data_IF_736198411323
#
_entry.id   IF_736198411323
#
_cell.length_a   1.000
_cell.length_b   1.000
_cell.length_c   1.000
_cell.angle_alpha   90.00
_cell.angle_beta   90.00
_cell.angle_gamma   90.00
#
_symmetry.space_group_name_H-M   'P 1'
#
loop_
_entity.id
_entity.type
_entity.pdbx_description
1 polymer ?
#
# COMPACT_ATOMS: atom_id res chain seq x y z
N UNK A 1 1.50 15.83 18.16
CA UNK A 1 0.83 16.71 18.21
C UNK A 1 -0.12 15.94 16.96
N UNK A 2 -1.84 16.08 17.10
CA UNK A 2 -2.61 15.64 16.35
C UNK A 2 -1.86 16.10 14.63
N UNK A 3 -1.81 14.69 13.88
CA UNK A 3 -1.79 15.45 12.42
C UNK A 3 -2.86 16.36 12.05
N UNK A 4 -2.96 17.58 11.47
CA UNK A 4 -3.89 18.22 11.14
C UNK A 4 -4.12 17.54 9.85
N UNK A 5 -5.85 17.75 9.83
CA UNK A 5 -6.88 17.09 9.08
C UNK A 5 -6.64 16.94 7.79
N UNK A 6 -6.28 17.88 7.19
CA UNK A 6 -5.68 18.69 5.71
C UNK A 6 -4.77 17.82 5.34
N UNK A 7 -3.44 17.82 6.36
CA UNK A 7 -1.97 16.79 5.74
C UNK A 7 -2.32 15.50 5.63
N UNK A 8 -3.14 15.22 6.61
CA UNK A 8 -3.42 13.50 6.62
C UNK A 8 -4.39 13.31 5.52
N UNK A 9 -5.65 14.15 4.74
CA UNK A 9 -6.08 14.01 3.91
C UNK A 9 -5.01 13.70 2.52
N UNK A 10 -4.34 14.87 2.59
CA UNK A 10 -3.45 15.43 1.26
C UNK A 10 -2.40 13.78 1.15
N UNK A 11 -1.97 13.57 2.61
CA UNK A 11 -1.20 11.64 2.40
C UNK A 11 -1.77 10.68 2.02
N UNK A 12 -3.37 10.23 2.19
CA UNK A 12 -3.99 9.29 1.82
C UNK A 12 -4.50 9.50 0.79
N UNK A 13 -5.03 10.59 0.49
CA UNK A 13 -6.16 10.67 -1.03
C UNK A 13 -5.03 11.16 -2.45
N UNK A 14 -5.87 10.83 -3.18
CA UNK A 14 -4.73 10.81 -3.97
C UNK A 14 -6.10 10.96 -5.35
N UNK A 15 -7.27 12.04 -5.73
CA UNK A 15 -8.07 12.09 -6.32
C UNK A 15 -7.90 12.23 -7.84
N UNK A 16 -6.70 12.36 -8.55
CA UNK A 16 -6.65 11.90 -9.90
C UNK A 16 -6.55 10.32 -10.36
N UNK A 17 -6.43 9.29 -8.94
CA UNK A 17 -6.51 8.55 -9.01
C UNK A 17 -7.63 7.80 -9.21
N UNK A 18 -8.51 8.37 -8.71
CA UNK A 18 -10.13 8.08 -8.61
C UNK A 18 -10.83 8.26 -9.84
N UNK A 19 -10.54 9.54 -10.28
CA UNK A 19 -10.95 10.26 -11.44
C UNK A 19 -10.32 9.80 -12.51
N UNK A 20 -10.58 8.31 -13.14
CA UNK A 20 -9.76 7.68 -14.22
C UNK A 20 -9.89 8.30 -15.34
N UNK A 21 -11.47 8.97 -15.86
CA UNK A 21 -12.00 9.80 -17.25
C UNK A 21 -11.56 11.16 -17.13
N UNK A 22 -10.75 11.62 -15.84
CA UNK A 22 -9.98 12.97 -15.92
C UNK A 22 -9.14 13.02 -16.38
N UNK A 23 -9.09 13.78 -17.52
CA UNK A 23 -7.04 13.85 -17.89
C UNK A 23 -6.01 14.47 -16.52
N UNK A 24 -5.28 14.88 -16.80
CA UNK A 24 -4.16 14.63 -15.56
C UNK A 24 -5.06 16.41 -15.20
N UNK A 25 -5.11 16.27 -13.87
CA UNK A 25 -5.56 17.65 -12.88
C UNK A 25 -3.88 18.42 -12.30
N UNK A 26 -4.21 19.73 -12.76
CA UNK A 26 -3.23 20.36 -12.26
C UNK A 26 -3.23 20.60 -10.73
N UNK A 27 -2.08 20.81 -10.00
CA UNK A 27 -1.61 21.58 -8.57
C UNK A 27 -3.06 22.25 -7.91
N UNK A 28 -2.94 23.24 -8.98
CA UNK A 28 -3.73 24.47 -8.62
C UNK A 28 -5.69 23.75 -8.53
N UNK A 29 -5.83 22.63 -9.31
CA UNK A 29 -7.09 21.60 -9.18
C UNK A 29 -7.10 21.24 -7.94
N UNK A 30 -6.10 20.15 -7.33
CA UNK A 30 -5.75 19.56 -6.45
C UNK A 30 -5.62 20.08 -5.06
N UNK A 31 -5.20 21.23 -5.22
CA UNK A 31 -4.70 22.08 -3.43
C UNK A 31 -6.12 22.44 -3.47
N UNK A 32 -7.10 23.03 -4.72
CA UNK A 32 -8.75 23.64 -4.35
C UNK A 32 -9.07 22.39 -3.45
N UNK A 33 -9.12 21.16 -4.17
CA UNK A 33 -9.97 19.98 -3.39
C UNK A 33 -9.36 19.55 -1.65
N UNK A 34 -8.34 19.94 -1.64
CA UNK A 34 -7.83 19.74 -0.21
C UNK A 34 -8.23 21.27 0.47
N UNK A 35 -8.84 22.30 0.44
CA UNK A 35 -9.13 23.50 0.59
C UNK A 35 -7.31 24.28 1.03
N UNK A 36 -6.10 24.18 0.45
CA UNK A 36 -5.28 24.59 0.34
C UNK A 36 -4.88 25.63 -1.06
N UNK A 37 -4.13 26.59 -1.03
CA UNK A 37 -3.21 27.21 -2.08
C UNK A 37 -2.19 26.12 -2.81
N UNK A 38 -1.98 26.88 -4.03
CA UNK A 38 -0.79 25.88 -4.77
C UNK A 38 0.60 25.35 -4.18
N UNK A 39 0.93 26.39 -3.61
CA UNK A 39 2.01 26.90 -3.17
C UNK A 39 2.40 25.60 -1.50
N UNK A 40 1.75 25.81 -1.32
CA UNK A 40 1.19 25.24 0.43
C UNK A 40 0.86 23.51 0.17
N UNK A 41 0.01 23.54 -0.88
CA UNK A 41 0.08 22.22 -1.83
C UNK A 41 1.33 21.17 -1.91
N UNK A 42 2.22 21.76 -2.71
CA UNK A 42 3.19 21.68 -3.39
C UNK A 42 4.52 21.31 -2.15
N UNK A 43 4.57 22.29 -1.28
CA UNK A 43 5.38 22.16 -0.32
C UNK A 43 5.24 21.07 0.52
N UNK A 44 3.85 20.87 0.71
CA UNK A 44 3.60 19.83 1.51
C UNK A 44 3.64 18.16 0.89
N UNK A 45 3.31 18.06 -0.73
CA UNK A 45 4.18 17.30 -1.15
C UNK A 45 5.78 16.67 -1.26
N UNK A 46 6.49 17.70 -1.36
CA UNK A 46 7.89 17.85 -1.46
C UNK A 46 8.33 17.89 0.21
N UNK A 47 7.77 17.79 1.12
CA UNK A 47 7.82 17.62 2.44
C UNK A 47 7.73 15.91 2.81
N UNK A 48 6.44 15.04 2.04
CA UNK A 48 6.42 13.98 2.30
C UNK A 48 7.47 13.31 1.43
N UNK A 49 7.83 13.89 0.12
CA UNK A 49 8.74 12.99 -0.44
C UNK A 49 10.14 12.93 -0.31
N UNK A 50 10.51 14.40 0.71
CA UNK A 50 12.05 14.30 1.29
C UNK A 50 11.67 13.25 2.41
N UNK A 51 10.68 13.10 3.32
CA UNK A 51 10.72 11.89 4.10
C UNK A 51 10.80 10.68 3.99
N UNK A 52 10.16 10.46 2.74
CA UNK A 52 10.96 9.06 2.31
C UNK A 52 11.91 9.04 1.71
N UNK A 53 12.76 10.07 0.87
CA UNK A 53 13.76 9.96 0.58
C UNK A 53 15.37 9.73 1.74
N UNK A 54 15.15 10.32 2.52
CA UNK A 54 15.50 10.48 4.16
C UNK A 54 15.40 8.74 4.70
N UNK A 55 14.37 8.53 4.95
CA UNK A 55 14.08 7.39 5.20
C UNK A 55 14.95 6.25 3.99
N UNK A 56 14.94 6.04 2.96
CA UNK A 56 15.85 5.63 2.07
C UNK A 56 17.13 5.52 2.65
N UNK A 57 17.63 7.04 2.55
CA UNK A 57 19.22 7.09 2.74
C UNK A 57 19.58 6.18 3.82
N UNK A 58 18.55 6.69 5.30
CA UNK A 58 18.69 6.11 6.69
C UNK A 58 19.44 4.54 6.37
N UNK A 59 18.14 4.05 5.45
CA UNK A 59 18.31 2.66 5.97
C UNK A 59 19.42 2.14 4.80
N UNK A 60 20.58 2.72 3.78
CA UNK A 60 21.38 2.54 3.25
C UNK A 60 22.78 2.71 4.02
N UNK A 61 22.37 3.30 5.11
CA UNK A 61 24.01 3.70 6.06
C UNK A 61 23.75 2.45 6.63
N UNK A 62 23.13 1.19 6.63
CA UNK A 62 23.18 -0.08 7.10
C UNK A 62 24.07 -1.05 5.62
N UNK A 63 25.59 -1.41 5.92
CA UNK A 63 25.95 -1.47 4.51
C UNK A 63 25.28 -3.23 4.60
N UNK A 64 24.82 -3.58 5.26
CA UNK A 64 24.25 -5.21 5.40
C UNK A 64 22.84 -5.15 4.49
N UNK A 65 22.17 -3.76 4.74
CA UNK A 65 20.98 -3.18 4.18
C UNK A 65 21.38 -3.06 2.59
N UNK A 66 22.51 -2.25 2.17
CA UNK A 66 22.62 -1.84 1.01
C UNK A 66 22.95 -2.90 0.32
N UNK A 67 24.12 -3.87 1.23
CA UNK A 67 24.02 -4.92 -0.05
C UNK A 67 23.15 -6.04 -0.45
N UNK A 68 21.76 -5.77 0.22
CA UNK A 68 20.54 -6.79 -0.28
C UNK A 68 19.85 -6.04 -1.02
N UNK A 69 19.92 -4.09 -1.42
CA UNK A 69 19.10 -3.34 -1.97
C UNK A 69 20.15 -3.45 -3.34
N UNK A 70 21.28 -3.92 -3.47
CA UNK A 70 22.23 -3.60 -4.59
C UNK A 70 21.68 -5.01 -5.70
N UNK A 71 21.14 -5.93 -4.75
CA UNK A 71 20.63 -7.45 -5.40
C UNK A 71 19.19 -7.24 -5.33
N UNK A 72 18.12 -6.16 -5.69
CA UNK A 72 17.14 -5.91 -6.31
C UNK A 72 16.90 -6.37 -7.62
N UNK A 73 15.85 -7.51 -8.21
CA UNK A 73 16.26 -7.85 -9.25
C UNK A 73 15.65 -7.38 -10.19
N UNK A 74 15.43 -5.81 -9.80
CA UNK A 74 14.98 -4.63 -11.14
C UNK A 74 15.51 -3.97 -12.12
N UNK A 75 16.05 -3.91 -13.39
CA UNK A 75 16.40 -3.51 -14.09
C UNK A 75 16.39 -2.10 -14.86
N UNK A 76 16.96 -1.84 -15.06
CA UNK A 76 16.83 -0.19 -16.34
C UNK A 76 16.10 -0.46 -17.38
N UNK A 77 15.37 0.54 -17.42
CA UNK A 77 14.08 0.34 -18.54
C UNK A 77 13.17 -0.62 -18.38
N UNK A 78 13.09 -1.16 -16.46
CA UNK A 78 11.96 -1.70 -16.42
C UNK A 78 10.75 -1.12 -15.60
N UNK A 79 9.63 -1.06 -15.81
CA UNK A 79 8.37 -0.76 -15.26
C UNK A 79 7.86 -2.11 -13.54
N UNK A 80 8.16 -1.15 -12.81
CA UNK A 80 7.89 -1.76 -11.39
C UNK A 80 6.47 -0.88 -10.83
N UNK A 81 5.53 -1.54 -11.10
CA UNK A 81 4.02 -1.35 -10.70
C UNK A 81 3.70 -1.79 -9.32
N UNK A 82 2.71 -0.60 -8.25
CA UNK A 82 2.51 -1.01 -7.22
C UNK A 82 1.41 -1.17 -6.98
N UNK A 83 0.34 -2.32 -7.17
CA UNK A 83 -1.18 -2.25 -7.07
C UNK A 83 -1.99 -2.18 -5.44
N UNK A 84 -2.44 -1.41 -4.94
CA UNK A 84 -2.47 -1.66 -3.46
C UNK A 84 -3.29 -0.41 -2.98
N UNK A 85 -3.83 -0.51 -1.75
CA UNK A 85 -5.08 0.10 -1.12
C UNK A 85 -4.64 1.44 -0.05
N UNK A 86 -4.62 2.07 0.67
CA UNK A 86 -4.57 2.99 1.70
C UNK A 86 -2.95 2.81 1.93
N UNK A 87 -2.61 1.90 2.95
CA UNK A 87 -1.01 1.15 3.06
C UNK A 87 -0.01 1.30 1.88
N UNK A 88 -0.61 0.84 0.60
CA UNK A 88 0.71 1.45 -0.78
C UNK A 88 0.47 2.86 -1.25
N UNK A 89 -1.03 3.48 -1.05
CA UNK A 89 -1.05 4.82 -1.78
C UNK A 89 -0.76 5.67 -0.99
N UNK A 90 -0.72 5.57 0.16
CA UNK A 90 0.19 6.33 0.97
C UNK A 90 1.46 7.17 0.66
N UNK A 91 1.33 8.41 0.83
CA UNK A 91 2.15 9.34 0.09
C UNK A 91 3.81 9.13 0.82
N UNK A 92 3.47 8.34 2.11
CA UNK A 92 5.02 7.96 3.24
C UNK A 92 5.17 6.56 2.79
N UNK A 93 4.39 5.04 2.20
CA UNK A 93 4.43 3.86 1.79
C UNK A 93 5.46 3.65 1.45
N UNK A 94 5.60 2.58 1.98
CA UNK A 94 6.68 0.82 1.42
C UNK A 94 6.85 1.53 0.11
N UNK A 95 6.12 1.85 -0.76
CA UNK A 95 6.26 1.92 -1.86
C UNK A 95 7.26 3.17 -2.82
N UNK A 96 6.84 4.62 -1.88
CA UNK A 96 7.20 5.87 -1.92
C UNK A 96 8.88 5.94 -1.35
N UNK A 97 8.81 4.91 -0.33
CA UNK A 97 10.05 4.82 0.11
C UNK A 97 11.31 3.41 -0.75
N UNK A 98 10.41 2.62 -1.44
CA UNK A 98 11.34 1.33 -2.29
C UNK A 98 11.70 2.23 -3.71
N UNK A 99 11.11 3.28 -3.82
CA UNK A 99 11.71 3.89 -5.09
C UNK A 99 12.79 4.81 -5.28
N UNK A 100 12.80 5.24 -4.22
CA UNK A 100 14.69 5.96 -3.43
C UNK A 100 15.48 4.64 -3.78
N UNK A 101 14.92 3.34 -3.63
CA UNK A 101 16.16 2.32 -3.49
C UNK A 101 16.77 1.56 -4.66
N UNK A 102 15.52 1.99 -6.23
CA UNK A 102 15.24 1.40 -7.39
C UNK A 102 16.56 1.87 -8.08
N UNK A 103 16.97 1.11 -8.59
CA UNK A 103 18.52 0.89 -10.08
C UNK A 103 17.89 2.71 -10.42
N UNK A 104 19.10 3.15 -10.79
CA UNK A 104 19.05 3.80 -12.00
C UNK A 104 18.12 3.67 -13.04
N UNK A 105 17.51 4.40 -13.48
CA UNK A 105 16.38 3.50 -15.11
C UNK A 105 15.15 3.04 -14.58
N UNK A 106 14.83 2.52 -13.93
CA UNK A 106 13.73 1.45 -13.41
C UNK A 106 12.45 2.71 -13.03
N UNK A 107 11.69 2.59 -13.43
CA UNK A 107 10.35 3.42 -13.91
C UNK A 107 9.31 2.84 -12.44
N UNK A 108 9.19 3.61 -11.51
CA UNK A 108 7.82 3.10 -10.46
C UNK A 108 6.58 3.68 -10.99
N UNK A 109 5.56 2.87 -11.23
CA UNK A 109 4.31 3.50 -11.25
C UNK A 109 3.57 2.87 -9.78
N UNK A 110 2.57 3.99 -9.34
CA UNK A 110 1.82 3.27 -7.94
C UNK A 110 0.70 4.04 -9.10
N UNK A 111 -0.37 2.74 -8.91
CA UNK A 111 -1.68 2.20 -9.01
C UNK A 111 -2.71 1.91 -7.92
N UNK A 112 -1.95 2.45 -6.44
CA UNK A 112 -3.08 1.77 -5.22
C UNK A 112 -3.53 3.20 -5.02
N UNK A 113 -4.87 2.56 -4.77
CA UNK A 113 -6.24 3.69 -4.40
C UNK A 113 -6.37 3.53 -2.78
N UNK A 114 -6.44 4.59 -2.14
CA UNK A 114 -7.11 4.40 -1.12
C UNK A 114 -8.23 3.98 -0.72
N UNK A 115 -8.37 2.83 0.43
CA UNK A 115 -10.06 2.24 0.53
C UNK A 115 -10.14 1.32 -0.59
N UNK A 116 -9.41 0.98 -1.34
CA UNK A 116 -9.68 0.38 -2.76
C UNK A 116 -10.05 -1.61 -1.79
N UNK A 117 -10.88 -2.50 -2.33
CA UNK A 117 -11.26 -3.36 -2.04
C UNK A 117 -10.87 -4.05 -3.39
N UNK A 118 -10.58 -5.50 -3.12
CA UNK A 118 -10.03 -6.21 -4.38
C UNK A 118 -10.67 -6.36 -5.87
N UNK A 119 -12.26 -6.00 -5.32
CA UNK A 119 -13.33 -5.96 -6.49
C UNK A 119 -12.85 -4.49 -6.94
N UNK A 120 -12.64 -3.52 -6.36
CA UNK A 120 -12.19 -2.20 -7.05
C UNK A 120 -11.40 -2.49 -7.69
N UNK A 121 -10.13 -3.19 -7.36
CA UNK A 121 -8.98 -2.73 -7.89
C UNK A 121 -9.10 -3.65 -9.19
N UNK A 122 -9.67 -4.63 -9.73
CA UNK A 122 -10.25 -5.17 -10.72
C UNK A 122 -10.31 -4.32 -11.70
N UNK A 123 -10.93 -2.90 -11.53
CA UNK A 123 -11.89 -2.14 -12.89
C UNK A 123 -10.14 -1.15 -12.67
N UNK A 124 -8.66 -1.20 -12.24
CA UNK A 124 -7.57 -0.82 -12.65
C UNK A 124 -6.63 -2.03 -13.99
N UNK A 125 -6.78 -3.01 -13.76
CA UNK A 125 -6.66 -3.88 -14.70
C UNK A 125 -6.07 -3.29 -16.35
N UNK A 126 -7.17 -2.68 -16.84
CA UNK A 126 -6.71 -1.83 -18.18
C UNK A 126 -5.99 -1.19 -18.03
N UNK A 127 -5.72 -0.35 -16.89
CA UNK A 127 -4.53 0.69 -16.59
C UNK A 127 -3.31 0.02 -16.37
N UNK A 128 -3.32 -1.29 -15.97
CA UNK A 128 -1.88 -2.27 -15.80
C UNK A 128 -1.75 -2.83 -17.16
N UNK A 129 -2.50 -3.11 -17.77
CA UNK A 129 -2.21 -3.53 -19.20
C UNK A 129 -1.45 -2.50 -20.19
N UNK A 130 -2.05 -1.11 -19.40
CA UNK A 130 -1.76 0.15 -20.54
C UNK A 130 0.05 0.57 -20.26
N UNK A 131 0.22 -0.05 -18.64
CA UNK A 131 1.27 0.69 -18.62
C UNK A 131 2.75 -0.69 -18.59
N UNK A 132 2.32 -1.54 -19.72
CA UNK A 132 3.11 -2.82 -19.40
C UNK A 132 3.92 -3.13 -18.20
N UNK A 133 3.43 -3.31 -17.12
CA UNK A 133 4.73 -3.31 -16.44
C UNK A 133 5.51 -4.73 -16.73
N UNK A 134 6.83 -4.66 -16.17
CA UNK A 134 8.12 -5.74 -16.03
C UNK A 134 7.88 -6.45 -14.58
N UNK A 135 6.90 -5.68 -13.53
CA UNK A 135 6.79 -6.35 -12.24
C UNK A 135 5.54 -5.74 -11.57
N UNK A 136 4.94 -6.17 -10.73
CA UNK A 136 3.82 -5.94 -10.32
C UNK A 136 4.33 -6.36 -8.74
N UNK A 137 3.99 -5.30 -7.59
CA UNK A 137 4.06 -5.40 -6.56
C UNK A 137 2.65 -5.20 -6.11
N UNK A 138 1.73 -6.03 -5.63
CA UNK A 138 0.40 -6.07 -4.65
C UNK A 138 0.21 -6.11 -3.48
N UNK A 139 -0.15 -5.38 -2.64
CA UNK A 139 -0.72 -5.31 -1.19
C UNK A 139 -2.23 -5.03 -1.10
N UNK A 140 -2.96 -6.20 -0.68
CA UNK A 140 -4.65 -5.73 -0.97
C UNK A 140 -5.22 -6.79 0.19
N UNK A 141 -6.15 -6.57 0.32
CA UNK A 141 -7.06 -7.56 1.10
C UNK A 141 -7.80 -6.89 2.53
N UNK A 142 -7.10 -5.87 3.12
CA UNK A 142 -7.21 -4.89 4.37
C UNK A 142 -8.58 -4.46 4.06
N UNK A 143 -9.21 -3.68 2.91
CA UNK A 143 -10.51 -3.51 2.78
C UNK A 143 -11.30 -4.15 2.35
N UNK A 144 -11.40 -5.18 2.09
CA UNK A 144 -12.32 -6.60 1.99
C UNK A 144 -12.46 -7.33 3.32
N UNK A 145 -11.72 -7.16 4.50
CA UNK A 145 -12.23 -8.27 5.59
C UNK A 145 -12.48 -6.77 6.49
N UNK A 146 -12.54 -5.17 6.54
CA UNK A 146 -13.10 -4.60 7.16
C UNK A 146 -14.64 -5.05 7.24
N UNK A 147 -15.12 -4.59 8.52
CA UNK A 147 -16.31 -5.10 9.22
C UNK A 147 -17.58 -3.67 9.13
N UNK A 148 -18.89 -3.87 8.52
CA UNK A 148 -19.40 -2.42 8.50
C UNK A 148 -20.58 -3.29 9.64
N UNK A 149 -21.27 -2.20 10.20
CA UNK A 149 -22.12 -2.51 11.42
C UNK A 149 -21.46 -3.01 12.54
N UNK A 150 -20.45 -3.08 12.96
CA UNK A 150 -19.59 -3.16 14.07
C UNK A 150 -19.88 -2.74 14.84
N UNK A 151 -20.06 -3.09 16.25
CA UNK A 151 -20.53 -2.79 17.32
C UNK A 151 -20.49 -3.94 18.23
N UNK A 152 -19.86 -3.48 19.78
CA UNK A 152 -19.81 -4.36 20.75
C UNK A 152 -19.84 -5.52 20.90
N UNK A 153 -21.36 -5.98 20.80
CA UNK A 153 -22.08 -7.04 20.82
C UNK A 153 -22.45 -7.71 19.50
N UNK A 154 -22.15 -7.16 18.06
CA UNK A 154 -22.04 -7.49 16.88
C UNK A 154 -20.84 -7.13 16.12
N UNK A 155 -20.41 -8.43 15.11
CA UNK A 155 -19.13 -8.53 14.92
C UNK A 155 -19.25 -7.83 13.49
N UNK A 156 -20.24 -7.42 12.64
CA UNK A 156 -20.16 -6.21 11.73
C UNK A 156 -20.50 -7.95 10.51
N UNK A 157 -20.46 -7.36 9.04
CA UNK A 157 -20.41 -7.98 8.17
C UNK A 157 -19.48 -7.17 7.53
N UNK A 158 -18.34 -8.27 6.88
CA UNK A 158 -17.25 -8.23 5.86
C UNK A 158 -17.45 -7.24 4.73
N UNK A 159 -17.14 -6.52 4.15
CA UNK A 159 -17.15 -5.77 2.97
C UNK A 159 -17.06 -6.65 1.69
N UNK A 160 -16.18 -7.64 1.73
CA UNK A 160 -15.90 -8.21 0.91
C UNK A 160 -16.19 -10.06 1.25
N UNK A 161 -16.87 -10.88 0.77
CA UNK A 161 -16.96 -12.31 1.22
C UNK A 161 -14.96 -12.82 1.03
N UNK A 162 -15.02 -13.49 1.75
CA UNK A 162 -13.71 -14.39 1.58
C UNK A 162 -13.22 -14.76 0.55
N UNK A 163 -14.35 -16.03 0.22
CA UNK A 163 -14.37 -16.18 -1.42
C UNK A 163 -14.47 -15.58 -2.71
N UNK A 164 -14.82 -13.99 -2.11
CA UNK A 164 -14.84 -13.40 -3.23
C UNK A 164 -13.39 -12.44 -2.98
N UNK A 165 -12.89 -12.29 -2.32
CA UNK A 165 -11.81 -11.73 -2.00
C UNK A 165 -10.51 -12.41 -2.42
N UNK A 166 -10.24 -13.73 -2.27
CA UNK A 166 -9.54 -15.09 -2.68
C UNK A 166 -9.49 -14.93 -4.33
N UNK A 167 -10.65 -14.92 -5.17
CA UNK A 167 -11.03 -15.19 -6.42
C UNK A 167 -10.66 -13.76 -7.43
N UNK A 168 -10.62 -12.31 -6.49
CA UNK A 168 -10.60 -10.96 -7.28
C UNK A 168 -8.78 -11.16 -7.02
N UNK A 169 -7.95 -11.48 -6.02
CA UNK A 169 -6.49 -11.63 -6.06
C UNK A 169 -6.02 -12.76 -7.10
N UNK A 170 -6.43 -13.88 -6.91
CA UNK A 170 -6.46 -14.78 -8.34
C UNK A 170 -6.36 -13.95 -9.71
N UNK A 171 -7.46 -13.35 -9.85
CA UNK A 171 -7.75 -12.78 -11.23
C UNK A 171 -6.97 -11.43 -11.37
N UNK A 172 -6.69 -10.48 -10.22
CA UNK A 172 -5.72 -9.90 -10.66
C UNK A 172 -4.67 -10.42 -11.09
N UNK A 173 -3.86 -11.49 -10.61
CA UNK A 173 -2.55 -11.86 -10.97
C UNK A 173 -2.79 -12.51 -12.28
N UNK A 174 -4.02 -13.37 -12.73
CA UNK A 174 -3.94 -14.18 -13.72
C UNK A 174 -3.90 -13.30 -15.15
N UNK A 175 -4.93 -12.54 -15.05
CA UNK A 175 -5.24 -11.42 -15.96
C UNK A 175 -4.31 -10.30 -16.16
N UNK A 176 -3.32 -10.15 -15.40
CA UNK A 176 -2.13 -9.40 -15.40
C UNK A 176 -1.26 -9.71 -16.77
N UNK A 177 -1.32 -10.74 -17.16
CA UNK A 177 -0.33 -11.76 -18.44
C UNK A 177 1.28 -11.53 -17.85
N UNK A 178 1.27 -11.87 -16.70
CA UNK A 178 2.56 -11.67 -16.00
C UNK A 178 3.22 -13.14 -15.62
N UNK A 179 4.38 -13.86 -15.66
CA UNK A 179 4.52 -14.83 -14.96
C UNK A 179 5.08 -14.70 -13.84
N UNK A 180 4.97 -15.87 -12.96
CA UNK A 180 5.01 -15.86 -11.45
C UNK A 180 6.02 -15.50 -11.09
N UNK A 181 7.12 -15.19 -11.62
CA UNK A 181 8.38 -14.66 -10.88
C UNK A 181 8.09 -13.15 -11.15
N UNK A 182 7.20 -12.32 -12.10
CA UNK A 182 7.03 -11.04 -12.35
C UNK A 182 6.22 -10.61 -11.34
N UNK A 183 5.37 -11.35 -10.42
CA UNK A 183 4.42 -11.04 -9.58
C UNK A 183 4.62 -10.95 -8.30
N UNK A 184 4.42 -10.26 -7.25
CA UNK A 184 4.98 -10.51 -5.42
C UNK A 184 4.07 -10.09 -4.95
N UNK A 185 3.60 -10.92 -3.92
CA UNK A 185 2.54 -10.55 -2.96
C UNK A 185 3.02 -9.90 -1.94
N UNK A 186 2.31 -8.81 -1.28
CA UNK A 186 2.81 -8.78 0.49
C UNK A 186 1.44 -8.72 0.74
N UNK A 187 1.18 -8.99 2.00
CA UNK A 187 0.32 -9.82 2.79
C UNK A 187 -0.64 -8.09 3.42
N UNK A 188 -1.48 -8.11 3.23
CA UNK A 188 -2.20 -7.15 4.22
C UNK A 188 -1.32 -6.52 6.00
N UNK A 189 -0.84 -5.32 6.16
CA UNK A 189 -0.58 -5.17 7.06
C UNK A 189 -1.42 -6.16 8.43
N UNK A 190 -0.69 -6.08 9.91
CA UNK A 190 -1.09 -6.20 11.04
C UNK A 190 -2.39 -5.13 11.24
N UNK A 191 -3.06 -5.51 12.02
CA UNK A 191 -4.19 -4.72 12.40
C UNK A 191 -3.72 -4.61 14.15
N UNK A 192 -4.45 -3.27 14.33
CA UNK A 192 -4.33 -3.42 16.03
C UNK A 192 -6.21 -3.08 16.05
N UNK A 193 -6.61 -4.23 16.81
CA UNK A 193 -8.44 -3.94 16.24
C UNK A 193 -8.80 -3.32 17.65
N UNK A 194 -8.02 -2.76 18.88
CA UNK A 194 -8.31 -2.49 20.25
C UNK A 194 -8.28 -0.98 19.73
N UNK A 195 -7.64 -0.29 19.17
CA UNK A 195 -7.23 0.97 18.60
C UNK A 195 -8.01 0.95 17.45
N UNK A 196 -8.55 0.68 16.43
CA UNK A 196 -9.70 0.85 15.34
C UNK A 196 -11.00 0.70 16.16
N UNK A 197 -11.52 0.03 17.28
CA UNK A 197 -12.45 0.30 17.69
C UNK A 197 -12.84 1.16 18.58
N UNK A 198 -11.49 1.68 19.42
CA UNK A 198 -11.45 2.89 19.94
C UNK A 198 -11.45 4.00 19.04
N UNK A 199 -10.94 4.45 17.94
CA UNK A 199 -10.81 5.43 17.13
C UNK A 199 -12.43 5.91 16.69
N UNK A 200 -12.66 6.89 17.27
CA UNK A 200 -13.81 7.61 16.98
C UNK A 200 -14.27 8.02 15.52
N UNK A 201 -13.70 7.64 14.67
CA UNK A 201 -14.23 7.82 13.17
C UNK A 201 -14.63 6.55 12.97
N UNK A 202 -14.15 5.56 13.25
CA UNK A 202 -14.48 4.38 12.82
C UNK A 202 -15.64 3.40 13.78
N UNK A 203 -15.62 3.54 14.56
CA UNK A 203 -16.53 3.82 15.75
C UNK A 203 -18.32 4.40 15.25
N UNK A 204 -18.01 5.84 14.80
CA UNK A 204 -18.98 6.25 14.60
C UNK A 204 -19.60 5.72 13.27
N UNK A 205 -18.79 5.21 12.26
CA UNK A 205 -19.05 5.10 11.24
C UNK A 205 -19.33 3.34 11.41
N UNK A 206 -19.00 2.69 12.47
CA UNK A 206 -19.68 1.47 12.47
C UNK A 206 -18.63 0.44 12.37
N UNK A 207 -17.52 0.69 11.96
CA UNK A 207 -16.77 0.07 11.04
C UNK A 207 -15.26 -0.27 11.93
N UNK A 208 -14.89 -1.66 11.54
CA UNK A 208 -13.47 -1.96 12.50
C UNK A 208 -12.84 -3.53 11.86
N UNK A 209 -11.91 -3.83 11.98
CA UNK A 209 -11.04 -5.14 11.58
C UNK A 209 -11.01 -5.74 12.62
N UNK A 210 -10.69 -7.51 12.39
CA UNK A 210 -10.49 -8.45 13.45
C UNK A 210 -9.23 -8.75 12.61
N UNK A 211 -7.97 -9.55 13.62
CA UNK A 211 -6.87 -9.85 13.37
C UNK A 211 -6.81 -11.42 12.33
N UNK A 212 -7.97 -11.65 12.93
CA UNK A 212 -8.24 -13.23 12.51
C UNK A 212 -9.08 -13.13 11.05
N UNK A 213 -9.43 -12.04 10.75
CA UNK A 213 -9.95 -11.95 9.43
C UNK A 213 -8.75 -11.42 7.93
N UNK A 214 -7.80 -10.21 9.13
CA UNK A 214 -6.34 -10.00 7.98
C UNK A 214 -5.20 -11.08 7.99
N UNK A 215 -5.62 -12.05 8.94
CA UNK A 215 -4.59 -12.86 8.99
C UNK A 215 -5.18 -14.01 8.19
N UNK A 216 -6.47 -14.54 7.91
CA UNK A 216 -7.05 -15.58 6.49
C UNK A 216 -6.90 -15.15 5.26
N UNK A 217 -6.46 -13.60 4.85
CA UNK A 217 -5.82 -13.63 3.73
C UNK A 217 -4.66 -13.11 3.45
N UNK A 218 -3.83 -13.18 4.75
CA UNK A 218 -2.24 -13.14 4.57
C UNK A 218 -1.87 -14.76 4.20
N UNK A 219 -2.37 -15.65 5.12
CA UNK A 219 -2.43 -17.22 4.83
C UNK A 219 -2.91 -17.82 4.23
N UNK A 220 -3.52 -17.14 3.04
CA UNK A 220 -4.00 -17.60 1.69
C UNK A 220 -3.17 -17.23 0.97
N UNK A 221 -2.71 -15.80 0.72
CA UNK A 221 -1.39 -15.20 0.30
C UNK A 221 -0.45 -15.84 -0.06
N UNK A 222 -0.01 -16.00 1.15
CA UNK A 222 1.21 -17.37 1.72
C UNK A 222 1.42 -18.94 1.17
N UNK A 223 0.22 -19.23 0.69
CA UNK A 223 0.17 -20.54 0.26
C UNK A 223 -0.35 -20.28 -1.31
N UNK A 224 0.37 -18.80 -2.18
CA UNK A 224 0.56 -18.65 -3.64
C UNK A 224 1.84 -19.71 -4.18
N UNK A 225 2.21 -19.64 -5.58
CA UNK A 225 3.48 -20.09 -5.63
C UNK A 225 4.61 -18.86 -6.21
N UNK A 226 3.82 -17.83 -6.22
CA UNK A 226 4.50 -16.08 -6.10
C UNK A 226 5.09 -16.11 -5.18
N UNK A 227 6.00 -15.53 -4.76
CA UNK A 227 7.01 -14.67 -3.73
C UNK A 227 6.01 -14.05 -3.18
N UNK A 228 5.72 -14.57 -1.53
CA UNK A 228 4.88 -13.72 -0.87
C UNK A 228 5.33 -13.23 0.24
N UNK A 229 5.50 -12.01 0.45
CA UNK A 229 6.21 -11.47 1.60
C UNK A 229 5.29 -11.09 2.73
N UNK A 230 5.64 -12.07 4.01
CA UNK A 230 5.04 -11.45 5.15
C UNK A 230 4.84 -10.15 5.69
N UNK A 231 4.40 -9.07 5.34
CA UNK A 231 4.25 -7.68 6.12
C UNK A 231 4.10 -7.61 7.77
N UNK A 232 3.30 -8.98 7.99
CA UNK A 232 2.56 -9.11 9.94
C UNK A 232 3.55 -8.61 11.18
N UNK A 233 4.58 -9.60 10.55
CA UNK A 233 5.59 -9.36 11.80
C UNK A 233 5.72 -7.95 11.72
N UNK A 234 6.39 -7.63 10.62
CA UNK A 234 7.36 -6.78 10.28
C UNK A 234 6.61 -4.69 11.12
N UNK A 235 5.09 -5.15 10.74
CA UNK A 235 3.66 -4.06 11.38
C UNK A 235 3.60 -3.93 12.71
N UNK A 236 3.84 -4.98 13.30
CA UNK A 236 3.01 -5.32 14.38
C UNK A 236 3.38 -4.09 15.52
N UNK A 237 2.53 -3.78 15.79
CA UNK A 237 2.70 -2.14 17.35
C UNK A 237 3.07 -1.42 16.02
N UNK A 238 3.33 -0.71 15.12
CA UNK A 238 3.35 0.36 13.80
C UNK A 238 2.74 1.05 13.36
N UNK A 239 1.13 0.92 14.11
CA UNK A 239 0.06 1.52 13.46
C UNK A 239 0.00 3.45 14.07
N UNK A 240 -0.85 3.96 13.17
CA UNK A 240 -1.25 5.08 13.65
C UNK A 240 -2.74 4.70 14.49
N UNK A 241 -2.79 6.36 15.25
CA UNK A 241 -3.70 5.89 16.29
C UNK A 241 -5.35 5.18 15.75
N UNK A 242 -5.43 5.16 14.25
CA UNK A 242 -6.37 4.23 14.01
C UNK A 242 -6.00 3.06 14.14
N UNK A 243 -4.88 1.96 14.65
CA UNK A 243 -4.89 1.00 14.43
C UNK A 243 -5.26 -0.15 13.26
N UNK A 244 -4.83 0.70 11.98
CA UNK A 244 -5.12 0.23 10.38
C UNK A 244 -3.83 0.63 9.33
N UNK A 245 -3.95 2.18 9.70
CA UNK A 245 -2.72 2.70 9.09
C UNK A 245 -1.30 2.83 9.60
N UNK A 246 -0.04 2.41 8.72
CA UNK A 246 1.23 2.52 9.24
C UNK A 246 2.03 4.03 9.68
N UNK A 247 2.36 4.12 10.49
CA UNK A 247 3.56 5.25 10.74
C UNK A 247 4.76 4.68 9.71
N UNK A 248 5.44 5.72 9.89
CA UNK A 248 6.95 5.80 8.52
C UNK A 248 7.78 4.87 9.04
N UNK A 249 7.60 4.44 10.47
CA UNK A 249 8.27 3.46 10.70
C UNK A 249 7.89 2.08 10.09
N UNK A 250 6.21 1.99 10.84
CA UNK A 250 5.67 0.78 9.74
C UNK A 250 5.52 0.60 8.10
N UNK A 251 5.87 1.27 7.19
CA UNK A 251 5.66 1.84 6.14
C UNK A 251 7.44 1.29 6.15
N UNK A 252 8.64 1.95 6.74
CA UNK A 252 10.19 1.60 6.49
C UNK A 252 10.14 0.01 6.79
N UNK A 253 9.48 -0.44 7.82
CA UNK A 253 9.81 -2.27 8.12
C UNK A 253 8.98 -2.96 6.77
N UNK A 254 8.42 -2.52 6.34
CA UNK A 254 7.76 -3.15 5.07
C UNK A 254 8.64 -3.09 4.13
N UNK A 255 9.23 -2.28 3.83
CA UNK A 255 10.40 -1.46 2.62
C UNK A 255 11.88 -2.51 2.80
N UNK A 256 11.76 -2.74 4.40
CA UNK A 256 12.81 -3.91 4.58
C UNK A 256 12.44 -4.97 4.49
N UNK A 257 11.57 -5.48 5.16
CA UNK A 257 11.00 -7.41 4.88
C UNK A 257 10.69 -7.44 3.06
N UNK A 258 10.44 -6.18 2.24
CA UNK A 258 10.24 -6.24 0.48
C UNK A 258 12.28 -6.71 0.27
N UNK A 259 12.80 -5.82 0.72
CA UNK A 259 14.28 -5.89 -0.05
C UNK A 259 14.75 -7.09 0.76
N UNK A 260 14.45 -7.64 1.57
CA UNK A 260 15.24 -9.03 3.16
C UNK A 260 14.74 -10.06 1.91
N UNK A 261 13.62 -10.01 1.42
CA UNK A 261 12.78 -11.40 0.72
C UNK A 261 13.50 -11.74 -1.14
N UNK A 262 13.29 -10.41 -1.34
CA UNK A 262 13.94 -9.85 -2.93
C UNK A 262 15.43 -10.49 -3.21
N UNK A 263 16.07 -10.06 -1.84
CA UNK A 263 17.43 -10.88 -1.84
C UNK A 263 17.82 -11.99 -1.70
N UNK A 264 16.75 -12.82 -1.08
CA UNK A 264 17.02 -13.82 -0.94
C UNK A 264 16.80 -14.75 -2.30
N UNK A 265 15.50 -14.13 -2.76
CA UNK A 265 15.32 -15.20 -3.79
C UNK A 265 16.39 -14.79 -5.10
N UNK A 266 17.03 -13.85 -5.36
CA UNK A 266 18.11 -13.62 -5.93
C UNK A 266 20.01 -14.43 -5.42
N UNK A 267 20.05 -15.08 -4.79
CA UNK A 267 20.95 -15.80 -4.21
C UNK A 267 21.00 -17.67 -4.44
#
# INVERSE_FOLDING_TARGET
>A
MAENLTHKLVRFQQPEKTLRYLGELPDTRLAGLFGLDTEAYRKLLEDLDDRTRRTAAELLEDPAFAERADRLPFLPGQRVVALGESTTADRLSWFSILRHLLPEGVEPVDLAVSGSTTTQALALLPQLAFRRPDWVLCMLGANDVQRLGRRAEAPGTRLVSEAETERNLLALRDLSGLGPDRWIWLTPSSVDPERADAYAHFRRAGIGWTSEDVDAVADFLLGRPELTVDTRPATAGRHLDDGVHLTLEGQRAVTVALVDALAREAS
#
